data_IF_783895291747
#
_entry.id   IF_783895291747
#
_cell.length_a   1.000
_cell.length_b   1.000
_cell.length_c   1.000
_cell.angle_alpha   90.00
_cell.angle_beta   90.00
_cell.angle_gamma   90.00
#
_symmetry.space_group_name_H-M   'P 1'
#
loop_
_entity.id
_entity.type
_entity.pdbx_description
1 polymer ?
#
# COMPACT_ATOMS: atom_id res chain seq x y z
N UNK A 1 -12.03 -12.48 1.46
CA UNK A 1 -10.82 -13.20 0.38
C UNK A 1 -11.57 -14.00 -0.49
N UNK A 2 -11.52 -13.44 -1.35
CA UNK A 2 -13.07 -14.35 -2.20
C UNK A 2 -12.27 -15.56 -3.05
N UNK A 3 -12.43 -16.55 -3.18
CA UNK A 3 -12.79 -17.66 -3.75
C UNK A 3 -11.81 -17.67 -5.29
N UNK A 4 -12.10 -16.47 -6.48
CA UNK A 4 -11.39 -15.96 -7.38
C UNK A 4 -9.92 -15.63 -6.86
N UNK A 5 -9.61 -15.14 -5.67
CA UNK A 5 -8.30 -14.76 -5.89
C UNK A 5 -7.48 -15.97 -5.50
N UNK A 6 -7.59 -17.24 -4.47
CA UNK A 6 -7.43 -18.37 -4.39
C UNK A 6 -6.88 -19.09 -5.66
N UNK A 7 -8.19 -19.21 -6.66
CA UNK A 7 -8.45 -19.79 -7.90
C UNK A 7 -6.85 -18.97 -8.89
N UNK A 8 -6.98 -17.72 -9.08
CA UNK A 8 -5.86 -16.93 -9.53
C UNK A 8 -4.69 -16.91 -9.12
N UNK A 9 -4.41 -17.22 -8.16
CA UNK A 9 -2.89 -17.26 -7.17
C UNK A 9 -2.68 -18.64 -7.79
N UNK A 10 -3.58 -19.72 -8.17
CA UNK A 10 -2.98 -21.18 -8.11
C UNK A 10 -2.79 -21.18 -9.67
N UNK A 11 -3.42 -20.80 -10.40
CA UNK A 11 -2.71 -20.17 -11.75
C UNK A 11 -1.98 -19.84 -12.08
N UNK A 12 -1.56 -18.52 -11.69
CA UNK A 12 -0.35 -17.95 -11.58
C UNK A 12 0.30 -19.06 -11.38
N UNK A 13 1.07 -19.70 -10.08
CA UNK A 13 1.85 -20.28 -9.69
C UNK A 13 2.03 -21.66 -10.47
N UNK A 14 0.90 -22.32 -11.16
CA UNK A 14 1.05 -23.20 -12.09
C UNK A 14 1.72 -22.49 -13.57
N UNK A 15 1.74 -21.39 -13.79
CA UNK A 15 2.60 -20.71 -14.60
C UNK A 15 3.64 -20.64 -14.63
N UNK A 16 3.91 -20.30 -13.33
CA UNK A 16 5.35 -20.08 -12.94
C UNK A 16 5.97 -21.41 -12.88
N UNK A 17 5.76 -22.29 -12.72
CA UNK A 17 6.04 -23.68 -12.60
C UNK A 17 6.33 -24.43 -14.04
N UNK A 18 5.69 -24.21 -15.10
CA UNK A 18 5.71 -24.40 -16.32
C UNK A 18 7.11 -23.61 -16.65
N UNK A 19 6.74 -21.93 -16.73
CA UNK A 19 7.83 -21.45 -17.10
C UNK A 19 9.41 -22.08 -16.62
N UNK A 20 9.52 -22.58 -15.39
CA UNK A 20 10.08 -22.79 -14.74
C UNK A 20 10.96 -24.41 -15.39
N UNK A 21 10.59 -24.98 -15.81
CA UNK A 21 10.52 -26.33 -16.59
C UNK A 21 11.43 -25.90 -18.14
N UNK A 22 10.49 -25.40 -18.51
CA UNK A 22 10.45 -24.85 -20.09
C UNK A 22 12.25 -24.34 -20.22
N UNK A 23 12.49 -23.34 -18.95
CA UNK A 23 13.31 -22.65 -18.69
C UNK A 23 14.28 -23.03 -17.66
N UNK A 24 14.67 -24.46 -17.26
CA UNK A 24 15.43 -24.94 -16.65
C UNK A 24 17.01 -25.08 -17.46
N UNK A 25 17.19 -24.31 -18.29
CA UNK A 25 19.02 -23.81 -18.78
C UNK A 25 19.17 -22.88 -17.66
N UNK A 26 20.35 -22.51 -17.45
CA UNK A 26 21.52 -22.15 -16.80
C UNK A 26 21.35 -20.38 -17.43
N UNK A 27 20.90 -19.49 -16.94
CA UNK A 27 21.18 -17.98 -17.18
C UNK A 27 22.05 -17.66 -16.76
N UNK A 28 23.14 -16.88 -17.48
CA UNK A 28 24.29 -16.34 -16.73
C UNK A 28 24.11 -15.01 -16.98
N UNK A 29 23.70 -14.16 -15.39
CA UNK A 29 23.63 -12.70 -15.42
C UNK A 29 24.85 -11.99 -15.03
N UNK A 30 25.32 -11.02 -15.77
CA UNK A 30 26.23 -10.19 -15.31
C UNK A 30 26.15 -8.78 -14.76
N UNK A 31 26.52 -8.14 -13.87
CA UNK A 31 25.48 -7.31 -13.05
C UNK A 31 27.19 -6.64 -12.74
N UNK A 32 27.51 -5.67 -13.43
CA UNK A 32 28.77 -5.11 -13.09
C UNK A 32 30.04 -5.98 -13.36
N UNK A 33 30.40 -6.42 -12.31
CA UNK A 33 31.96 -6.84 -12.23
C UNK A 33 31.65 -8.54 -12.11
N UNK A 34 30.63 -8.83 -11.48
CA UNK A 34 29.98 -9.75 -10.83
C UNK A 34 28.92 -10.96 -11.53
N UNK A 35 29.40 -12.02 -12.31
CA UNK A 35 28.95 -12.82 -12.81
C UNK A 35 28.58 -13.96 -12.37
N UNK A 36 27.05 -14.30 -12.06
CA UNK A 36 26.57 -15.65 -11.52
C UNK A 36 25.66 -16.60 -12.48
N UNK A 37 25.54 -17.43 -12.02
CA UNK A 37 25.19 -18.43 -13.01
C UNK A 37 23.86 -19.06 -11.50
N UNK A 38 22.72 -18.78 -13.11
CA UNK A 38 21.33 -19.04 -11.81
C UNK A 38 20.22 -20.29 -12.80
N UNK A 39 19.13 -20.35 -12.81
CA UNK A 39 17.90 -20.28 -13.63
C UNK A 39 17.37 -19.23 -13.83
N UNK A 40 16.88 -18.92 -15.15
CA UNK A 40 16.01 -17.45 -15.53
C UNK A 40 15.15 -17.50 -14.47
N UNK A 41 13.85 -18.24 -13.98
CA UNK A 41 13.06 -18.54 -13.10
C UNK A 41 13.59 -17.48 -11.67
N UNK A 42 14.68 -18.16 -10.90
CA UNK A 42 15.43 -17.25 -9.81
C UNK A 42 15.41 -16.07 -10.00
N UNK A 43 16.43 -15.68 -11.42
CA UNK A 43 16.37 -14.51 -11.34
C UNK A 43 15.72 -13.36 -11.63
N UNK A 44 14.16 -13.93 -12.35
CA UNK A 44 13.05 -12.98 -12.47
C UNK A 44 12.60 -12.68 -11.01
N UNK A 45 12.11 -13.73 -10.55
CA UNK A 45 11.67 -13.96 -9.22
C UNK A 45 12.65 -12.68 -7.92
N UNK A 46 13.68 -12.86 -8.13
CA UNK A 46 14.63 -11.75 -7.52
C UNK A 46 14.50 -10.42 -7.87
N UNK A 47 14.83 -10.56 -9.10
CA UNK A 47 14.38 -8.87 -9.67
C UNK A 47 13.06 -8.15 -9.30
N UNK A 48 12.22 -8.91 -9.62
CA UNK A 48 10.55 -8.90 -9.06
C UNK A 48 10.43 -8.32 -7.60
N UNK A 49 10.99 -9.02 -7.31
CA UNK A 49 10.85 -9.41 -5.37
C UNK A 49 11.64 -7.82 -5.03
N UNK A 50 12.96 -7.46 -5.55
CA UNK A 50 13.34 -6.16 -5.21
C UNK A 50 12.99 -5.06 -5.46
N UNK A 51 12.34 -5.17 -7.01
CA UNK A 51 11.14 -3.93 -7.77
C UNK A 51 10.42 -3.98 -6.51
N UNK A 52 9.91 -5.25 -5.97
CA UNK A 52 8.69 -4.78 -5.57
C UNK A 52 8.76 -3.71 -3.83
N UNK A 53 10.04 -4.49 -3.05
CA UNK A 53 10.99 -4.14 -1.70
C UNK A 53 11.02 -2.17 -2.27
N UNK A 54 11.21 -1.92 -3.47
CA UNK A 54 11.67 -0.70 -3.95
C UNK A 54 10.00 0.13 -3.73
N UNK A 55 9.29 -0.38 -4.70
CA UNK A 55 7.91 0.54 -4.89
C UNK A 55 7.71 0.19 -3.61
N UNK A 56 7.67 -0.36 -2.47
CA UNK A 56 7.03 -0.38 -1.35
C UNK A 56 7.64 0.85 -0.31
N UNK A 57 8.91 1.06 -0.27
CA UNK A 57 10.03 2.24 0.39
C UNK A 57 9.79 3.43 -0.43
N UNK A 58 9.39 3.81 -2.07
CA UNK A 58 9.05 4.68 -2.37
C UNK A 58 7.75 5.35 -2.26
N UNK A 59 6.56 4.62 -1.78
CA UNK A 59 5.59 4.58 -1.49
C UNK A 59 5.56 4.84 0.24
N UNK A 60 5.74 4.41 0.72
CA UNK A 60 5.46 4.47 2.02
C UNK A 60 5.94 6.35 2.97
N UNK A 61 5.87 6.82 2.26
CA UNK A 61 6.88 7.98 3.14
C UNK A 61 4.93 9.00 2.36
N UNK A 62 4.66 8.74 1.12
CA UNK A 62 3.14 9.20 0.98
C UNK A 62 1.93 8.46 1.59
N UNK A 63 1.71 7.30 1.92
CA UNK A 63 1.00 6.74 2.65
C UNK A 63 0.97 7.31 4.21
N UNK A 64 2.05 7.85 4.49
CA UNK A 64 2.33 7.89 5.70
C UNK A 64 1.84 9.15 6.07
N UNK A 65 2.12 10.44 5.47
CA UNK A 65 1.95 11.62 5.38
C UNK A 65 -0.31 12.18 5.00
N UNK A 66 -0.68 11.04 4.38
CA UNK A 66 -1.69 10.71 4.33
C UNK A 66 -2.52 10.40 5.41
N UNK A 67 -1.91 9.68 5.73
CA UNK A 67 -2.77 9.00 7.59
C UNK A 67 -2.65 9.64 8.17
N UNK A 68 -1.35 10.80 8.49
CA UNK A 68 -0.98 12.13 9.02
C UNK A 68 -2.43 12.97 8.98
N UNK A 69 -2.40 12.98 7.61
CA UNK A 69 -3.76 14.18 6.92
C UNK A 69 -4.73 13.65 7.58
N UNK A 70 -5.12 12.70 6.94
CA UNK A 70 -6.79 11.99 7.93
C UNK A 70 -6.80 12.44 8.95
N UNK A 71 -5.60 11.87 10.18
CA UNK A 71 -6.10 12.12 11.21
C UNK A 71 -5.90 13.20 11.89
N UNK A 72 -5.35 14.72 10.95
CA UNK A 72 -5.58 15.68 12.26
C UNK A 72 -6.99 16.34 10.98
N UNK A 73 -7.40 16.06 10.03
CA UNK A 73 -8.35 16.34 9.44
C UNK A 73 -9.83 16.12 10.09
N UNK A 74 -9.93 14.58 10.70
CA UNK A 74 -10.60 13.91 11.35
C UNK A 74 -10.59 14.68 12.97
N UNK A 75 -9.96 15.31 13.54
CA UNK A 75 -9.60 16.28 14.92
C UNK A 75 -10.32 17.59 14.56
N UNK A 76 -9.96 18.54 13.60
CA UNK A 76 -10.39 19.14 12.93
C UNK A 76 -12.54 19.43 12.80
N UNK A 77 -12.41 18.40 12.36
CA UNK A 77 -14.11 18.11 12.37
C UNK A 77 -14.74 17.86 13.11
N UNK A 78 -14.38 16.84 14.43
CA UNK A 78 -14.44 16.61 15.56
C UNK A 78 -14.71 18.50 17.04
N UNK A 79 -13.40 18.96 16.61
CA UNK A 79 -13.56 20.60 16.88
C UNK A 79 -14.39 21.60 16.39
N UNK A 80 -14.79 21.30 15.29
CA UNK A 80 -15.74 22.54 14.42
C UNK A 80 -16.93 21.46 14.65
N UNK A 81 -17.46 20.31 14.83
CA UNK A 81 -18.55 20.00 15.49
C UNK A 81 -19.10 20.34 16.99
N UNK A 82 -18.00 20.24 17.79
CA UNK A 82 -18.17 20.83 19.07
C UNK A 82 -18.41 22.33 19.44
N UNK A 83 -17.55 23.11 18.58
CA UNK A 83 -17.93 24.72 18.43
C UNK A 83 -19.19 24.93 17.63
N UNK A 84 -19.69 24.29 17.32
CA UNK A 84 -21.30 24.42 16.60
C UNK A 84 -22.28 24.00 17.63
N UNK A 85 -21.99 23.10 18.61
CA UNK A 85 -23.16 22.76 19.47
C UNK A 85 -22.96 23.63 20.41
N UNK A 86 -21.39 24.44 20.81
CA UNK A 86 -21.37 25.09 21.78
C UNK A 86 -22.12 26.04 21.81
N UNK A 87 -22.07 26.88 20.45
CA UNK A 87 -22.59 28.04 20.09
C UNK A 87 -24.19 28.02 19.99
N UNK A 88 -25.18 26.87 19.53
CA UNK A 88 -26.12 26.62 19.30
C UNK A 88 -26.61 26.18 20.73
N UNK A 89 -25.88 25.93 21.92
CA UNK A 89 -26.31 26.03 22.91
C UNK A 89 -26.22 27.82 23.90
N UNK A 90 -25.59 28.20 23.28
CA UNK A 90 -25.51 29.87 23.73
C UNK A 90 -26.61 30.35 23.28
N UNK A 91 -27.03 30.34 21.87
CA UNK A 91 -27.83 31.30 21.24
C UNK A 91 -29.30 31.23 21.98
N UNK A 92 -29.97 29.91 22.97
CA UNK A 92 -30.95 29.75 23.45
C UNK A 92 -30.92 31.28 24.79
N UNK A 93 -29.94 31.26 25.60
CA UNK A 93 -29.06 32.08 26.86
C UNK A 93 -29.12 33.59 26.51
N UNK A 94 -28.83 33.57 24.98
CA UNK A 94 -28.48 35.04 24.39
C UNK A 94 -29.49 35.83 24.56
N UNK A 95 -31.03 35.33 24.20
CA UNK A 95 -32.36 35.31 23.65
C UNK A 95 -33.12 35.65 24.97
N UNK A 96 -32.74 35.09 26.08
CA UNK A 96 -33.31 34.79 27.48
C UNK A 96 -32.94 36.40 28.45
N UNK A 97 -31.54 36.95 28.14
CA UNK A 97 -31.16 38.17 28.98
C UNK A 97 -31.28 39.19 27.93
N UNK A 98 -31.85 39.79 27.13
CA UNK A 98 -32.06 40.53 25.78
C UNK A 98 -33.52 40.91 25.89
N UNK A 99 -34.33 40.77 26.94
CA UNK A 99 -36.11 41.24 27.10
C UNK A 99 -35.91 41.11 28.75
#
# INVERSE_FOLDING_TARGET
>A
MNQFSLIGFLLLAMIVAIFSIQNSGEAIVTFGWWQFQSSLVVVILISTALGAIMALILNLPGTLRLRIRIRHQAQRIAELEQRLQERDTQRPQDRLESH
#
